data_IF_264697797426
#
_entry.id   IF_264697797426
#
_cell.length_a   1.000
_cell.length_b   1.000
_cell.length_c   1.000
_cell.angle_alpha   90.00
_cell.angle_beta   90.00
_cell.angle_gamma   90.00
#
_symmetry.space_group_name_H-M   'P 1'
#
loop_
_entity.id
_entity.type
_entity.pdbx_description
1 polymer ?
#
# COMPACT_ATOMS: atom_id res chain seq x y z
N UNK A 1 11.78 4.16 24.29
CA UNK A 1 11.00 3.21 24.22
C UNK A 1 10.24 3.42 23.09
N UNK A 2 9.80 2.70 21.78
CA UNK A 2 9.29 2.38 20.72
C UNK A 2 8.04 2.26 20.97
N UNK A 3 7.22 2.92 20.46
CA UNK A 3 5.57 2.78 20.41
C UNK A 3 5.12 1.62 19.30
N UNK A 4 6.12 0.95 18.71
CA UNK A 4 5.72 -0.08 18.14
C UNK A 4 7.19 -1.36 18.12
N UNK A 5 6.83 -2.38 18.16
CA UNK A 5 8.09 -3.67 18.19
C UNK A 5 8.83 -3.16 16.96
N UNK A 6 8.56 -2.90 15.76
CA UNK A 6 9.02 -2.31 14.45
C UNK A 6 9.61 -0.49 14.66
N UNK A 7 11.13 -1.11 13.74
CA UNK A 7 11.75 0.84 13.25
C UNK A 7 10.93 0.87 12.25
N UNK A 8 9.70 -0.13 11.16
CA UNK A 8 9.46 0.52 10.43
C UNK A 8 7.88 0.80 10.78
N UNK A 9 7.66 2.20 10.92
CA UNK A 9 6.21 2.68 11.46
C UNK A 9 5.32 1.93 10.11
N UNK A 10 4.10 1.13 10.51
CA UNK A 10 2.81 0.51 9.41
C UNK A 10 1.18 0.69 9.96
N UNK A 11 0.87 1.68 8.92
CA UNK A 11 0.09 2.07 9.34
C UNK A 11 -1.24 1.94 8.42
N UNK A 12 -2.54 1.56 9.11
CA UNK A 12 -4.15 1.06 8.79
C UNK A 12 -4.30 2.45 7.25
N UNK A 13 -4.50 2.03 6.08
CA UNK A 13 -5.25 3.06 4.66
C UNK A 13 -6.29 2.63 4.24
N UNK A 14 -7.01 3.10 3.82
CA UNK A 14 -8.26 3.05 2.98
C UNK A 14 -7.89 3.24 1.20
N UNK A 15 -7.82 2.58 0.43
CA UNK A 15 -7.41 2.35 -1.19
C UNK A 15 -9.10 3.48 -1.36
N UNK A 16 -8.69 4.75 -1.51
CA UNK A 16 -9.35 5.88 -2.76
C UNK A 16 -9.50 5.33 -3.79
N UNK A 17 -8.75 5.41 -4.90
CA UNK A 17 -8.21 4.83 -6.09
C UNK A 17 -6.97 4.03 -6.49
N UNK A 18 -7.40 3.09 -7.40
CA UNK A 18 -6.25 2.32 -8.34
C UNK A 18 -6.51 1.92 -9.54
N UNK A 19 -5.46 2.05 -10.33
CA UNK A 19 -4.74 1.99 -11.23
C UNK A 19 -3.69 1.57 -12.46
N UNK A 20 -3.76 0.62 -13.30
CA UNK A 20 -2.78 0.49 -13.86
C UNK A 20 -1.67 1.02 -14.10
N UNK A 21 -0.61 0.79 -14.21
CA UNK A 21 0.82 1.81 -14.15
C UNK A 21 1.66 1.43 -15.30
N UNK A 22 1.44 1.23 -16.61
CA UNK A 22 1.94 0.45 -18.01
C UNK A 22 3.19 1.42 -18.34
N UNK A 23 3.25 2.30 -17.84
CA UNK A 23 4.39 3.07 -17.78
C UNK A 23 5.86 2.86 -17.63
N UNK A 24 5.81 1.59 -16.36
CA UNK A 24 6.60 1.56 -15.69
C UNK A 24 7.50 0.52 -16.49
N UNK A 25 8.67 -0.45 -16.29
CA UNK A 25 9.70 -1.08 -16.91
C UNK A 25 9.15 -2.51 -16.31
N UNK A 26 8.29 -2.20 -14.71
CA UNK A 26 8.22 -3.61 -14.10
C UNK A 26 6.12 -3.96 -14.44
N UNK A 27 6.17 -5.46 -15.14
CA UNK A 27 4.99 -5.33 -15.12
C UNK A 27 3.78 -5.80 -13.86
N UNK A 28 2.62 -5.26 -14.66
CA UNK A 28 1.33 -5.74 -13.10
C UNK A 28 1.51 -4.50 -12.05
N UNK A 29 2.23 -3.34 -12.35
CA UNK A 29 2.27 -2.32 -11.34
C UNK A 29 0.85 -1.61 -11.38
N UNK A 30 1.16 -1.16 -10.49
CA UNK A 30 -0.78 -0.36 -9.80
C UNK A 30 -0.20 0.71 -9.16
N UNK A 31 -1.13 1.82 -9.69
CA UNK A 31 -1.05 3.18 -8.32
C UNK A 31 -1.62 3.27 -7.52
N UNK A 32 -1.88 3.31 -6.33
CA UNK A 32 -2.87 3.47 -5.65
C UNK A 32 -2.65 5.02 -4.81
N UNK A 33 -4.04 5.63 -4.21
CA UNK A 33 -3.84 6.47 -3.55
C UNK A 33 -4.81 6.14 -2.28
N UNK A 34 -4.56 6.64 -1.05
CA UNK A 34 -4.62 5.79 0.32
C UNK A 34 -4.38 6.87 1.15
N UNK A 35 -6.01 6.59 1.88
CA UNK A 35 -6.20 7.47 2.90
C UNK A 35 -5.69 6.63 4.31
N UNK A 36 -5.01 7.88 4.92
CA UNK A 36 -4.29 7.24 6.27
C UNK A 36 -5.07 7.67 7.37
N UNK A 37 -6.25 8.61 7.03
CA UNK A 37 -7.24 9.33 8.21
C UNK A 37 -6.57 10.68 8.40
N UNK A 38 -6.27 10.65 9.87
CA UNK A 38 -5.46 12.09 10.57
C UNK A 38 -3.94 12.10 9.70
N UNK A 39 -3.18 11.40 9.65
CA UNK A 39 -2.00 11.33 8.65
C UNK A 39 -2.24 11.90 7.38
N UNK A 40 -3.37 12.11 6.38
CA UNK A 40 -3.65 12.35 5.21
C UNK A 40 -3.75 11.49 4.45
N UNK A 41 -3.34 11.66 2.89
CA UNK A 41 -3.43 10.74 1.86
C UNK A 41 -2.00 10.77 1.33
N UNK A 42 -1.66 9.19 1.11
CA UNK A 42 -0.61 8.93 0.65
C UNK A 42 -0.17 8.54 -0.61
N UNK A 43 0.73 7.81 -1.65
CA UNK A 43 0.42 7.63 -3.17
C UNK A 43 1.70 6.46 -3.15
N UNK A 44 1.48 5.03 -3.66
CA UNK A 44 1.95 3.51 -3.22
C UNK A 44 1.80 3.40 -4.71
N UNK A 45 3.07 2.65 -5.30
CA UNK A 45 2.92 1.86 -6.65
C UNK A 45 3.58 0.33 -6.10
N UNK A 46 2.88 -0.67 -6.49
CA UNK A 46 3.02 -2.01 -6.33
C UNK A 46 2.70 -3.00 -7.08
N UNK A 47 3.19 -3.69 -7.85
CA UNK A 47 3.36 -4.95 -8.10
C UNK A 47 2.04 -5.95 -8.19
N UNK A 48 0.55 -5.22 -7.79
CA UNK A 48 -0.02 -5.84 -6.98
C UNK A 48 -0.79 -6.81 -8.28
N UNK A 49 -1.28 -6.47 -9.50
CA UNK A 49 -1.55 -6.41 -10.97
C UNK A 49 -1.58 -7.97 -10.93
N UNK A 50 -0.88 -9.11 -10.70
CA UNK A 50 -0.37 -10.24 -10.59
C UNK A 50 -1.83 -10.70 -9.71
N UNK A 51 -1.99 -10.61 -8.43
CA UNK A 51 -2.91 -11.16 -7.95
C UNK A 51 -4.09 -10.49 -7.22
N UNK A 52 -4.09 -8.92 -7.71
CA UNK A 52 -5.47 -7.99 -7.73
C UNK A 52 -5.59 -7.48 -8.85
N UNK A 53 -7.02 -7.17 -9.00
CA UNK A 53 -7.69 -6.38 -10.15
C UNK A 53 -7.69 -5.08 -9.53
N UNK A 54 -7.08 -3.82 -9.74
CA UNK A 54 -7.00 -2.49 -9.66
C UNK A 54 -8.36 -1.80 -9.76
N UNK A 55 -9.43 -2.35 -10.46
CA UNK A 55 -10.70 -1.85 -10.32
C UNK A 55 -11.52 -2.74 -9.10
N UNK A 56 -11.12 -3.54 -8.19
CA UNK A 56 -11.79 -4.16 -7.10
C UNK A 56 -10.93 -3.18 -5.82
N UNK A 57 -9.96 -2.73 -6.01
CA UNK A 57 -8.89 -2.15 -4.54
C UNK A 57 -9.59 -0.84 -4.02
N UNK A 58 -10.26 -0.17 -4.69
CA UNK A 58 -11.00 0.94 -3.64
C UNK A 58 -11.82 0.75 -3.26
N UNK A 59 -12.16 1.17 -1.47
CA UNK A 59 -12.65 0.40 -0.68
C UNK A 59 -12.18 -0.13 0.42
N UNK A 60 -10.75 -1.00 0.13
CA UNK A 60 -10.21 -1.97 1.02
C UNK A 60 -9.46 -1.20 1.41
N UNK A 61 -9.25 -2.16 3.12
CA UNK A 61 -8.09 -1.30 4.21
C UNK A 61 -6.77 -2.43 3.98
N UNK A 62 -5.89 -1.50 3.83
CA UNK A 62 -4.18 -2.15 3.72
C UNK A 62 -3.54 -1.65 4.79
N UNK A 63 -2.11 -2.22 4.73
CA UNK A 63 -1.15 -1.54 5.28
C UNK A 63 -0.29 -1.13 4.85
N UNK A 64 0.36 0.08 5.30
CA UNK A 64 1.33 1.11 4.40
C UNK A 64 2.51 1.08 5.50
N UNK A 65 3.43 1.04 5.09
CA UNK A 65 4.75 1.72 5.83
C UNK A 65 4.86 3.17 5.02
N UNK A 66 4.89 3.32 6.54
CA UNK A 66 4.84 5.60 5.72
C UNK A 66 6.27 6.15 6.59
N UNK A 67 7.42 5.61 6.71
CA UNK A 67 8.33 6.34 6.92
C UNK A 67 9.68 5.94 6.33
N UNK A 68 9.39 5.08 5.25
CA UNK A 68 10.66 4.45 4.61
C UNK A 68 11.20 5.90 3.48
N UNK A 69 10.65 6.82 3.49
CA UNK A 69 11.12 7.67 2.69
C UNK A 69 10.13 7.87 1.13
N UNK A 70 10.50 8.91 0.05
CA UNK A 70 9.77 8.04 -1.25
C UNK A 70 11.07 7.87 -2.42
N UNK A 71 10.15 7.41 -3.64
CA UNK A 71 10.86 7.03 -4.88
C UNK A 71 9.77 7.68 -5.93
N UNK A 72 10.88 7.93 -6.24
CA UNK A 72 9.73 8.34 -8.15
C UNK A 72 10.25 7.31 -9.07
N UNK A 73 8.79 6.67 -9.71
CA UNK A 73 8.82 5.22 -10.49
C UNK A 73 8.10 6.01 -11.53
N UNK A 74 8.70 6.38 -13.01
CA UNK A 74 8.07 6.52 -14.28
C UNK A 74 7.40 8.15 -13.68
N UNK A 75 8.33 9.01 -12.78
CA UNK A 75 7.15 9.82 -12.48
C UNK A 75 6.77 10.26 -11.80
N UNK A 76 5.87 9.07 -11.18
CA UNK A 76 4.97 8.65 -9.66
C UNK A 76 5.88 8.90 -8.21
N UNK A 77 5.31 9.69 -7.35
CA UNK A 77 5.96 9.95 -6.56
C UNK A 77 5.32 8.60 -5.61
N UNK A 78 6.13 7.58 -5.21
CA UNK A 78 5.41 6.67 -3.93
C UNK A 78 6.27 6.73 -2.82
N UNK A 79 5.47 7.46 -2.00
CA UNK A 79 5.54 7.89 -0.51
C UNK A 79 5.32 6.88 0.43
N UNK A 80 4.44 5.94 0.21
CA UNK A 80 4.42 4.14 1.31
C UNK A 80 4.84 3.78 0.56
N UNK A 81 5.00 2.16 1.45
CA UNK A 81 4.80 1.09 0.72
C UNK A 81 3.54 0.14 1.04
N UNK A 82 2.88 -0.59 0.13
CA UNK A 82 1.60 -1.14 0.70
C UNK A 82 2.21 -2.61 1.13
N UNK A 83 1.81 -2.74 2.08
CA UNK A 83 3.07 -4.21 2.31
C UNK A 83 1.50 -4.91 1.93
N UNK A 84 2.70 -6.66 1.23
CA UNK A 84 2.21 -7.42 0.70
C UNK A 84 2.81 -9.07 1.28
N UNK A 85 2.36 -10.00 1.28
CA UNK A 85 2.82 -11.37 1.42
C UNK A 85 2.95 -12.16 -0.29
N UNK A 86 4.17 -12.61 -0.08
CA UNK A 86 4.18 -13.54 -1.33
C UNK A 86 3.06 -14.80 -1.46
N UNK A 87 2.88 -14.91 -2.73
CA UNK A 87 1.72 -16.31 -2.83
C UNK A 87 2.81 -17.34 -3.27
N UNK A 88 2.55 -18.37 -4.20
CA UNK A 88 3.00 -19.53 -4.59
C UNK A 88 4.01 -18.98 -5.34
N UNK A 89 3.35 -17.93 -6.64
CA UNK A 89 4.49 -18.09 -7.38
C UNK A 89 5.83 -16.46 -7.31
N UNK A 90 5.34 -16.29 -5.70
CA UNK A 90 5.85 -14.62 -5.48
C UNK A 90 5.28 -13.77 -5.27
N UNK A 91 4.49 -13.75 -6.15
CA UNK A 91 3.60 -12.05 -6.24
C UNK A 91 2.97 -11.82 -5.37
N UNK A 92 3.05 -10.49 -4.85
CA UNK A 92 2.69 -9.52 -3.95
C UNK A 92 1.03 -9.84 -3.65
N UNK A 93 0.28 -10.58 -2.41
CA UNK A 93 -1.00 -10.23 -1.87
C UNK A 93 -0.85 -9.34 -0.95
N UNK A 94 -1.89 -8.27 -0.63
CA UNK A 94 -2.16 -7.19 -0.02
C UNK A 94 -2.62 -7.97 1.62
N UNK A 95 -1.93 -7.52 2.31
CA UNK A 95 -2.55 -7.92 3.89
C UNK A 95 -3.48 -7.36 4.04
N UNK A 96 -4.55 -7.57 4.82
CA UNK A 96 -5.64 -6.53 5.31
C UNK A 96 -5.98 -7.19 6.82
N UNK A 97 -6.88 -5.97 7.50
CA UNK A 97 -6.68 -6.23 8.77
C UNK A 97 -8.12 -7.41 8.66
N UNK A 98 -8.76 -8.15 9.69
CA UNK A 98 -9.68 -9.33 9.43
C UNK A 98 -11.33 -8.53 9.50
N UNK A 99 -11.03 -7.43 9.82
CA UNK A 99 -12.56 -6.60 10.15
C UNK A 99 -12.25 -5.08 9.35
N UNK A 100 -12.83 -4.26 9.42
CA UNK A 100 -12.81 -2.68 9.21
C UNK A 100 -12.51 -2.35 10.75
N UNK A 101 -11.18 -1.36 10.61
CA UNK A 101 -10.84 -0.75 11.66
C UNK A 101 -10.39 0.91 11.54
N UNK A 102 -10.66 1.84 12.06
CA UNK A 102 -9.74 3.18 12.20
C UNK A 102 -8.92 3.16 11.54
N UNK A 103 -8.62 4.22 10.32
CA UNK A 103 -7.69 4.66 9.26
C UNK A 103 -6.58 5.19 10.46
N UNK A 104 -5.29 4.87 10.23
CA UNK A 104 -3.90 5.66 10.39
C UNK A 104 -3.72 4.87 11.98
N UNK A 105 -4.23 3.89 12.35
CA UNK A 105 -3.86 3.52 13.13
C UNK A 105 -2.47 2.16 12.88
N UNK A 106 -1.95 2.27 14.21
CA UNK A 106 -0.08 1.83 14.10
C UNK A 106 -0.15 0.43 14.44
N UNK A 107 0.12 -0.50 13.66
CA UNK A 107 0.94 -1.79 13.61
C UNK A 107 1.75 -2.05 14.92
N UNK A 108 0.97 -2.99 16.17
CA UNK A 108 1.69 -3.20 17.21
C UNK A 108 2.24 -4.66 17.40
#
# INVERSE_FOLDING_TARGET
MVDSPFDVEIRVGEVLEAEAFPETDKPKMVKLWIDLGEEGEVQSAAQLGYAHDPEELPGKQVLCATNLGSVRIAGFKSEALTVGVPDEDGHPVLVEPSREVPLGGVLF
#
